data_IF_889012391104
#
_entry.id   IF_889012391104
#
_cell.length_a   1.000
_cell.length_b   1.000
_cell.length_c   1.000
_cell.angle_alpha   90.00
_cell.angle_beta   90.00
_cell.angle_gamma   90.00
#
_symmetry.space_group_name_H-M   'P 1'
#
loop_
_entity.id
_entity.type
_entity.pdbx_description
1 polymer ?
#
# COMPACT_ATOMS: atom_id res chain seq x y z
N UNK A 1 -20.02 -35.02 -34.46
CA UNK A 1 -19.14 -34.95 -33.07
C UNK A 1 -18.47 -34.11 -32.42
N UNK A 2 -18.28 -33.24 -33.51
CA UNK A 2 -17.59 -31.63 -32.87
C UNK A 2 -18.63 -30.53 -32.15
N UNK A 3 -19.78 -30.79 -32.94
CA UNK A 3 -20.77 -29.90 -32.28
C UNK A 3 -21.93 -30.31 -31.23
N UNK A 4 -21.98 -31.84 -30.91
CA UNK A 4 -22.57 -32.32 -29.60
C UNK A 4 -21.65 -32.35 -28.47
N UNK A 5 -20.46 -31.81 -28.59
CA UNK A 5 -19.54 -31.66 -27.10
C UNK A 5 -19.25 -30.79 -27.07
N UNK A 6 -19.43 -29.42 -28.03
CA UNK A 6 -19.87 -27.96 -27.53
C UNK A 6 -20.93 -27.43 -27.05
N UNK A 7 -22.32 -28.12 -27.78
CA UNK A 7 -23.71 -28.13 -27.08
C UNK A 7 -23.77 -28.62 -25.76
N UNK A 8 -22.74 -29.83 -25.17
CA UNK A 8 -22.77 -30.59 -23.59
C UNK A 8 -21.63 -29.30 -22.47
N UNK A 9 -21.02 -29.00 -23.26
CA UNK A 9 -19.50 -27.94 -22.28
C UNK A 9 -20.21 -27.13 -22.06
N UNK A 10 -21.39 -26.12 -22.78
CA UNK A 10 -21.75 -25.14 -22.59
C UNK A 10 -22.61 -25.20 -21.43
N UNK A 11 -23.68 -26.28 -21.90
CA UNK A 11 -24.58 -26.57 -20.86
C UNK A 11 -23.93 -27.09 -19.28
N UNK A 12 -22.82 -27.39 -18.82
CA UNK A 12 -22.22 -27.25 -17.65
C UNK A 12 -21.41 -26.44 -17.24
N UNK A 13 -21.49 -25.26 -17.97
CA UNK A 13 -20.82 -24.07 -17.08
C UNK A 13 -19.40 -23.82 -17.72
N UNK A 14 -18.96 -24.59 -18.25
CA UNK A 14 -17.55 -24.74 -18.14
C UNK A 14 -16.96 -23.91 -19.53
N UNK A 15 -17.65 -23.34 -20.26
CA UNK A 15 -17.46 -22.09 -21.89
C UNK A 15 -17.52 -20.76 -21.44
N UNK A 16 -16.74 -19.90 -21.83
CA UNK A 16 -17.11 -18.61 -21.75
C UNK A 16 -17.13 -18.39 -23.19
N UNK A 17 -17.97 -17.60 -23.95
CA UNK A 17 -18.68 -17.19 -24.92
C UNK A 17 -17.80 -16.54 -25.67
N UNK A 18 -16.84 -16.90 -26.61
CA UNK A 18 -16.37 -16.04 -27.50
C UNK A 18 -16.27 -14.64 -27.99
N UNK A 19 -16.51 -13.42 -26.72
CA UNK A 19 -16.96 -12.28 -27.27
C UNK A 19 -16.80 -11.25 -26.03
N UNK A 20 -16.27 -11.96 -24.69
CA UNK A 20 -16.50 -11.12 -23.65
C UNK A 20 -15.11 -10.75 -23.42
N UNK A 21 -14.25 -10.08 -24.23
CA UNK A 21 -12.66 -8.93 -23.97
C UNK A 21 -11.60 -9.92 -23.73
N UNK A 22 -11.57 -11.13 -23.95
CA UNK A 22 -10.77 -12.12 -23.42
C UNK A 22 -9.46 -12.05 -24.78
N UNK A 23 -8.01 -11.50 -24.59
CA UNK A 23 -7.38 -12.40 -25.63
C UNK A 23 -7.18 -13.56 -26.61
N UNK A 24 -7.16 -13.65 -27.95
CA UNK A 24 -7.52 -14.97 -29.09
C UNK A 24 -6.70 -15.96 -28.47
N UNK A 25 -5.70 -15.66 -27.74
CA UNK A 25 -4.88 -16.57 -27.30
C UNK A 25 -5.08 -17.52 -26.19
N UNK A 26 -5.41 -16.94 -25.41
CA UNK A 26 -6.54 -17.56 -23.56
C UNK A 26 -7.58 -18.50 -24.83
N UNK A 27 -8.50 -18.03 -25.47
CA UNK A 27 -9.35 -18.57 -25.33
C UNK A 27 -9.37 -19.71 -26.74
N UNK A 28 -8.36 -20.02 -27.25
CA UNK A 28 -8.33 -21.06 -27.97
C UNK A 28 -7.03 -21.93 -27.06
N UNK A 29 -6.47 -21.49 -26.14
CA UNK A 29 -6.23 -21.87 -24.82
C UNK A 29 -7.13 -22.42 -24.07
N UNK A 30 -7.98 -22.75 -23.27
CA UNK A 30 -9.22 -22.65 -23.05
C UNK A 30 -9.92 -24.35 -22.92
N UNK A 31 -9.69 -24.54 -24.61
CA UNK A 31 -10.78 -25.88 -25.06
C UNK A 31 -9.99 -27.39 -25.08
N UNK A 32 -8.40 -26.76 -24.86
CA UNK A 32 -8.33 -27.93 -24.98
C UNK A 32 -7.55 -28.32 -23.44
N UNK A 33 -8.29 -28.80 -23.13
CA UNK A 33 -8.17 -29.91 -21.89
C UNK A 33 -7.65 -30.98 -21.88
N UNK A 34 -6.98 -31.69 -21.79
CA UNK A 34 -6.26 -33.54 -22.06
C UNK A 34 -6.80 -33.97 -20.80
N UNK A 35 -6.77 -35.26 -20.76
CA UNK A 35 -7.53 -36.43 -19.72
C UNK A 35 -7.02 -36.35 -18.28
N UNK A 36 -7.92 -36.52 -17.66
CA UNK A 36 -7.77 -36.39 -16.39
C UNK A 36 -6.41 -36.65 -15.16
N UNK A 37 -5.20 -37.24 -15.79
CA UNK A 37 -4.33 -37.67 -15.40
C UNK A 37 -3.47 -36.46 -16.38
N UNK A 38 -3.68 -36.27 -17.45
CA UNK A 38 -2.91 -35.14 -18.31
C UNK A 38 -2.71 -33.68 -17.53
N UNK A 39 -5.02 -33.80 -17.04
CA UNK A 39 -5.09 -32.58 -16.22
C UNK A 39 -4.43 -31.92 -15.35
N UNK A 40 -4.28 -32.79 -13.77
CA UNK A 40 -2.86 -33.14 -13.34
C UNK A 40 -1.94 -32.87 -13.69
N UNK A 41 -1.01 -32.87 -14.74
CA UNK A 41 0.38 -32.56 -15.11
C UNK A 41 0.38 -31.35 -15.84
N UNK A 42 -0.93 -30.88 -16.41
CA UNK A 42 -1.11 -29.77 -16.88
C UNK A 42 -1.09 -28.30 -15.84
N UNK A 43 -2.14 -28.74 -14.85
CA UNK A 43 -2.31 -28.22 -13.64
C UNK A 43 -0.74 -28.04 -12.78
N UNK A 44 -0.08 -28.40 -13.06
CA UNK A 44 1.19 -28.71 -12.03
C UNK A 44 2.00 -27.56 -13.19
N UNK A 45 2.10 -27.75 -14.50
CA UNK A 45 3.08 -26.82 -15.85
C UNK A 45 2.12 -25.35 -15.63
N UNK A 46 1.15 -25.53 -15.24
CA UNK A 46 0.25 -23.90 -14.80
C UNK A 46 1.06 -23.02 -13.74
N UNK A 47 1.24 -23.85 -12.61
CA UNK A 47 1.59 -23.65 -11.39
C UNK A 47 3.40 -22.80 -11.23
N UNK A 48 4.19 -23.51 -12.70
CA UNK A 48 5.60 -23.03 -12.94
C UNK A 48 5.53 -22.32 -14.35
N UNK A 49 5.08 -20.70 -14.22
CA UNK A 49 5.47 -20.00 -15.49
C UNK A 49 7.05 -19.39 -14.92
N UNK A 50 8.31 -19.82 -15.46
CA UNK A 50 9.24 -19.15 -15.27
C UNK A 50 9.30 -17.96 -16.17
N UNK A 51 9.22 -17.28 -14.96
CA UNK A 51 9.50 -15.78 -15.45
C UNK A 51 11.08 -15.48 -15.21
N UNK A 52 12.09 -15.75 -16.32
CA UNK A 52 13.61 -15.67 -16.21
C UNK A 52 13.75 -14.19 -16.12
N UNK A 53 13.18 -13.28 -16.05
CA UNK A 53 13.37 -11.68 -16.33
C UNK A 53 13.01 -11.51 -14.71
N UNK A 54 14.09 -11.44 -13.81
CA UNK A 54 13.43 -10.81 -12.72
C UNK A 54 13.83 -9.42 -12.34
N UNK A 55 12.98 -8.24 -11.90
CA UNK A 55 13.24 -6.94 -12.56
C UNK A 55 14.27 -6.95 -11.68
N UNK A 56 15.26 -6.49 -12.00
CA UNK A 56 16.48 -5.60 -11.15
C UNK A 56 16.32 -4.26 -10.46
N UNK A 57 15.39 -3.83 -9.57
CA UNK A 57 15.39 -2.75 -9.52
C UNK A 57 17.11 -2.00 -8.80
N UNK A 58 17.14 -0.69 -9.14
CA UNK A 58 18.64 0.03 -8.88
C UNK A 58 18.35 1.12 -8.17
N UNK A 59 18.73 1.30 -6.96
CA UNK A 59 18.43 2.99 -6.68
C UNK A 59 20.17 3.88 -6.61
N UNK A 60 20.39 5.25 -7.10
CA UNK A 60 20.79 6.18 -6.61
C UNK A 60 20.56 6.65 -5.03
N UNK A 61 21.43 6.05 -3.97
CA UNK A 61 20.51 6.28 -2.34
C UNK A 61 22.46 7.38 -2.26
N UNK A 62 23.39 7.32 -2.81
CA UNK A 62 24.01 8.82 -1.95
C UNK A 62 24.18 9.68 -3.68
N UNK A 63 24.18 10.64 -3.41
CA UNK A 63 24.59 11.65 -4.85
C UNK A 63 25.79 11.68 -5.46
N UNK A 64 26.73 11.30 -4.66
CA UNK A 64 28.50 11.47 -5.02
C UNK A 64 28.68 10.01 -5.96
N UNK A 65 27.57 8.85 -5.63
CA UNK A 65 27.58 7.52 -6.47
C UNK A 65 27.97 7.49 -8.05
N UNK A 66 28.76 7.08 -8.54
CA UNK A 66 27.97 6.79 -10.28
C UNK A 66 27.39 6.14 -10.85
N UNK A 67 27.40 5.01 -10.34
CA UNK A 67 25.85 3.82 -10.52
C UNK A 67 25.30 3.50 -8.96
N UNK A 68 23.95 3.13 -9.60
CA UNK A 68 23.07 2.90 -8.71
C UNK A 68 22.67 1.89 -8.37
N UNK A 69 22.84 0.64 -7.11
CA UNK A 69 22.93 -0.15 -6.69
C UNK A 69 21.55 -1.27 -6.63
N UNK A 70 21.76 -2.41 -6.83
CA UNK A 70 20.63 -3.23 -6.33
C UNK A 70 19.85 -3.28 -4.93
N UNK A 71 18.94 -3.20 -5.50
CA UNK A 71 17.72 -3.22 -3.77
C UNK A 71 18.53 -3.87 -2.95
N UNK A 72 18.41 -5.43 -3.25
CA UNK A 72 19.35 -6.40 -2.20
C UNK A 72 20.38 -5.81 -1.62
N UNK A 73 21.26 -4.73 -2.41
CA UNK A 73 22.35 -4.46 -1.66
C UNK A 73 21.79 -3.43 -0.92
N UNK A 74 21.06 -3.07 -0.37
CA UNK A 74 20.76 -1.64 0.43
C UNK A 74 20.08 -1.95 1.53
N UNK A 75 20.05 -1.21 2.67
CA UNK A 75 19.65 -1.32 4.11
C UNK A 75 17.94 -1.74 4.02
N UNK A 76 17.44 -2.33 4.95
CA UNK A 76 16.15 -2.57 4.93
C UNK A 76 15.39 -1.09 5.05
N UNK A 77 15.47 -0.11 5.31
CA UNK A 77 14.91 0.78 5.07
C UNK A 77 14.59 1.62 4.15
N UNK A 78 15.84 1.51 3.11
CA UNK A 78 16.74 2.14 1.92
C UNK A 78 15.83 1.01 0.79
N UNK A 79 14.96 -0.35 1.20
CA UNK A 79 14.74 -1.24 0.11
C UNK A 79 13.19 -0.66 0.50
N UNK A 80 12.75 -0.55 1.40
CA UNK A 80 11.28 -0.30 1.46
C UNK A 80 10.92 1.69 1.26
N UNK A 81 11.88 2.07 1.39
CA UNK A 81 12.23 3.54 0.59
C UNK A 81 11.89 3.15 -1.05
N UNK A 82 12.61 2.17 -2.02
CA UNK A 82 12.25 1.92 -3.16
C UNK A 82 11.14 1.57 -3.38
N UNK A 83 10.82 0.47 -2.50
CA UNK A 83 9.52 -0.46 -3.29
C UNK A 83 8.10 0.34 -3.19
N UNK A 84 8.26 0.68 -2.20
CA UNK A 84 6.88 0.77 -1.45
C UNK A 84 6.23 2.57 -2.31
N UNK A 85 7.19 3.67 -2.76
CA UNK A 85 6.51 4.39 -3.55
C UNK A 85 6.15 3.35 -5.13
N UNK A 86 6.30 2.51 -5.87
CA UNK A 86 6.17 1.64 -7.03
C UNK A 86 5.11 1.23 -6.92
N UNK A 87 5.21 0.34 -5.36
CA UNK A 87 3.64 -0.16 -5.18
C UNK A 87 2.41 0.67 -4.99
N UNK A 88 2.30 2.07 -4.49
CA UNK A 88 1.52 2.55 -4.25
C UNK A 88 1.34 3.39 -5.75
N UNK A 89 2.20 4.04 -6.46
CA UNK A 89 2.37 4.23 -7.69
C UNK A 89 1.24 4.09 -8.44
N UNK A 90 0.70 2.28 -8.48
CA UNK A 90 -0.02 1.81 -9.87
C UNK A 90 -1.38 1.57 -9.36
N UNK A 91 -2.20 2.06 -10.73
CA UNK A 91 -3.69 1.59 -10.51
C UNK A 91 -4.06 3.17 -10.10
N UNK A 92 -5.64 3.47 -10.05
CA UNK A 92 -6.27 4.29 -10.22
C UNK A 92 -7.54 3.73 -8.83
N UNK A 93 -7.72 2.52 -8.55
CA UNK A 93 -8.63 2.24 -7.62
C UNK A 93 -8.43 2.62 -5.80
N UNK A 94 -9.47 2.77 -5.44
CA UNK A 94 -9.11 2.75 -4.04
C UNK A 94 -7.65 2.39 -2.98
N UNK A 95 -6.63 2.83 -2.62
CA UNK A 95 -6.19 2.61 -2.11
C UNK A 95 -6.19 2.43 -0.56
N UNK A 96 -5.89 0.95 0.12
CA UNK A 96 -6.35 0.51 1.45
C UNK A 96 -5.17 0.21 2.25
N UNK A 97 -4.55 0.85 2.97
CA UNK A 97 -3.10 0.39 3.30
C UNK A 97 -3.45 0.28 5.08
N UNK A 98 -3.08 -0.62 5.46
CA UNK A 98 -3.07 -1.06 7.50
C UNK A 98 -1.58 -1.28 7.73
N UNK A 99 -1.64 -0.47 8.83
CA UNK A 99 -0.34 -0.66 9.73
C UNK A 99 0.70 -0.20 8.69
N UNK A 100 0.67 1.07 7.64
CA UNK A 100 2.28 1.28 6.61
C UNK A 100 3.39 1.46 7.52
N UNK A 101 3.66 1.85 8.55
CA UNK A 101 4.74 1.84 9.60
C UNK A 101 5.23 0.88 10.34
N UNK A 102 4.57 -0.21 10.18
CA UNK A 102 5.18 -1.78 10.95
C UNK A 102 6.47 -1.81 10.13
N UNK A 103 6.87 -2.06 11.03
CA UNK A 103 8.37 -2.67 10.93
C UNK A 103 9.30 -1.36 10.15
N UNK A 104 8.76 -0.37 10.74
CA UNK A 104 9.47 0.88 9.86
C UNK A 104 10.35 1.80 10.98
N UNK A 105 11.16 2.28 10.83
CA UNK A 105 11.72 3.71 12.04
C UNK A 105 11.19 4.84 11.69
N UNK A 106 10.99 5.53 12.64
CA UNK A 106 9.89 6.94 12.30
C UNK A 106 10.74 8.01 11.62
N UNK A 107 11.88 7.91 10.86
CA UNK A 107 12.20 8.51 9.91
C UNK A 107 12.25 8.06 8.59
N UNK A 108 11.89 6.79 8.74
CA UNK A 108 11.33 6.32 7.53
C UNK A 108 9.89 6.59 7.07
N UNK A 109 9.35 6.25 8.31
CA UNK A 109 7.81 6.87 7.93
C UNK A 109 7.48 8.44 7.66
N UNK A 110 8.12 9.34 8.21
CA UNK A 110 8.23 10.31 7.91
C UNK A 110 9.00 10.82 5.80
N UNK A 111 10.11 10.22 5.86
CA UNK A 111 10.77 10.61 4.89
C UNK A 111 9.80 9.89 3.42
N UNK A 112 9.64 8.85 3.38
CA UNK A 112 8.93 8.02 2.22
C UNK A 112 7.32 7.83 2.46
N UNK A 113 6.96 7.60 3.51
CA UNK A 113 5.39 6.86 3.82
C UNK A 113 4.49 8.18 3.35
N UNK A 114 4.90 9.46 4.36
CA UNK A 114 4.50 9.98 4.31
C UNK A 114 4.08 11.56 3.28
N UNK A 115 5.62 11.15 2.68
CA UNK A 115 5.91 11.99 0.89
C UNK A 115 4.65 11.51 0.17
N UNK A 116 5.16 9.76 -0.16
CA UNK A 116 4.69 9.28 -1.18
C UNK A 116 2.98 9.39 -0.95
N UNK A 117 2.39 9.04 0.15
CA UNK A 117 1.24 9.05 0.27
C UNK A 117 0.28 10.71 -0.34
N UNK A 118 1.16 11.83 0.18
CA UNK A 118 0.61 13.32 0.23
C UNK A 118 0.89 13.45 -1.53
N UNK A 119 2.05 12.93 -2.21
CA UNK A 119 1.66 12.58 -3.79
C UNK A 119 0.71 11.97 -4.23
N UNK A 120 -0.02 10.65 -3.88
CA UNK A 120 -0.41 9.75 -4.60
C UNK A 120 -2.05 9.79 -3.72
N UNK A 121 -2.13 10.75 -2.70
CA UNK A 121 -4.10 11.37 -2.78
C UNK A 121 -3.99 12.24 -3.48
N UNK A 122 -3.51 13.05 -4.28
CA UNK A 122 -4.08 13.39 -5.10
C UNK A 122 -4.71 13.26 -6.33
N UNK A 123 -4.12 11.88 -6.70
CA UNK A 123 -4.46 11.19 -8.26
C UNK A 123 -5.31 9.88 -7.56
N UNK A 124 -5.69 9.67 -6.14
CA UNK A 124 -5.62 8.32 -5.91
C UNK A 124 -6.89 8.32 -4.40
N UNK A 125 -7.67 8.14 -4.22
CA UNK A 125 -8.14 7.80 -2.75
C UNK A 125 -7.15 7.25 -2.38
N UNK A 126 -7.14 7.40 -1.05
CA UNK A 126 -5.79 6.56 0.18
C UNK A 126 -6.62 6.99 1.28
N UNK A 127 -6.98 5.09 2.01
CA UNK A 127 -7.42 5.04 3.44
C UNK A 127 -6.39 4.50 4.15
N UNK A 128 -6.26 5.22 4.89
CA UNK A 128 -4.83 4.61 5.75
C UNK A 128 -5.63 3.61 7.60
N UNK A 129 -5.41 2.90 7.75
CA UNK A 129 -5.72 2.61 9.05
C UNK A 129 -4.20 2.07 9.89
N UNK A 130 -3.80 3.26 11.16
CA UNK A 130 -2.47 3.98 11.76
C UNK A 130 -2.96 3.92 13.05
N UNK A 131 -1.80 3.34 13.73
CA UNK A 131 -1.74 4.05 15.30
C UNK A 131 -0.25 4.97 15.43
N UNK A 132 0.33 5.75 14.10
CA UNK A 132 0.79 6.36 14.66
C UNK A 132 0.07 7.81 14.07
N UNK A 133 -0.03 8.64 14.59
CA UNK A 133 -0.56 10.00 14.72
C UNK A 133 0.44 10.79 13.85
N UNK A 134 1.22 10.52 13.37
CA UNK A 134 2.56 11.71 13.10
C UNK A 134 1.81 11.33 10.89
N UNK A 135 1.37 10.18 10.89
CA UNK A 135 0.87 10.12 9.43
C UNK A 135 -0.01 10.57 9.01
N UNK A 136 -1.17 10.85 9.71
CA UNK A 136 -2.21 11.52 9.18
C UNK A 136 -1.86 13.38 9.10
N UNK A 137 -1.21 13.36 10.22
CA UNK A 137 -1.00 15.14 10.57
C UNK A 137 -0.02 15.67 9.67
N UNK A 138 1.14 14.75 9.51
CA UNK A 138 2.43 14.81 8.22
C UNK A 138 1.65 14.58 7.38
N UNK A 139 0.98 13.85 6.63
CA UNK A 139 0.13 13.58 5.16
C UNK A 139 -0.36 14.52 5.20
N UNK A 140 -0.87 15.60 6.05
CA UNK A 140 -2.10 16.65 5.63
C UNK A 140 -3.31 15.72 5.11
N UNK A 141 -4.14 14.67 6.04
CA UNK A 141 -5.28 14.19 6.13
C UNK A 141 -6.09 15.29 5.76
N UNK A 142 -7.23 14.53 4.71
CA UNK A 142 -8.46 15.82 4.42
C UNK A 142 -9.27 15.31 5.14
N UNK A 143 -9.08 14.07 5.83
CA UNK A 143 -10.19 13.24 6.66
C UNK A 143 -9.80 12.48 7.31
N UNK A 144 -9.73 12.09 8.86
CA UNK A 144 -9.34 11.47 9.93
C UNK A 144 -10.53 11.02 11.09
N UNK A 145 -10.55 9.74 10.85
CA UNK A 145 -11.93 8.99 11.97
C UNK A 145 -10.96 8.65 12.93
N UNK A 146 -11.08 8.99 14.09
CA UNK A 146 -10.29 8.65 15.09
C UNK A 146 -11.46 7.75 16.27
N UNK A 147 -10.58 6.46 16.12
CA UNK A 147 -11.86 5.50 16.88
C UNK A 147 -11.17 4.88 18.53
N UNK A 148 -12.42 4.84 19.05
CA UNK A 148 -11.43 4.49 20.51
C UNK A 148 -12.61 3.35 20.97
N UNK A 149 -11.66 1.91 21.09
CA UNK A 149 -12.27 1.06 21.85
C UNK A 149 -13.08 1.01 23.30
N UNK A 150 -13.52 0.46 22.86
CA UNK A 150 -15.13 0.54 23.96
C UNK A 150 -15.13 -0.73 24.76
N UNK A 151 -14.60 -1.99 24.11
CA UNK A 151 -14.98 -3.37 24.51
C UNK A 151 -13.92 -4.23 23.77
N UNK A 152 -13.54 -5.39 24.02
CA UNK A 152 -12.49 -6.22 23.30
C UNK A 152 -12.76 -6.37 22.01
N UNK A 153 -13.76 -6.03 21.38
CA UNK A 153 -14.10 -6.24 19.75
C UNK A 153 -15.06 -5.26 19.10
N UNK A 154 -14.86 -3.67 19.96
CA UNK A 154 -16.01 -2.60 20.05
C UNK A 154 -14.97 -1.33 19.86
N UNK A 155 -15.75 -1.10 18.68
CA UNK A 155 -14.91 0.45 18.64
C UNK A 155 -15.94 1.57 18.38
N UNK A 156 -15.79 2.79 19.00
CA UNK A 156 -17.01 3.88 18.56
C UNK A 156 -16.16 5.05 17.77
N UNK A 157 -16.65 6.27 16.96
CA UNK A 157 -16.45 6.74 16.28
C UNK A 157 -16.08 7.97 17.66
N UNK A 158 -14.71 8.21 18.16
CA UNK A 158 -14.37 9.45 19.00
C UNK A 158 -14.64 10.82 18.46
N UNK A 159 -14.08 10.68 16.84
CA UNK A 159 -14.20 12.03 16.00
C UNK A 159 -13.70 12.12 15.16
N UNK A 160 -14.53 12.91 14.06
CA UNK A 160 -14.32 12.13 12.39
C UNK A 160 -14.52 13.92 12.15
N UNK A 161 -13.44 14.47 10.95
CA UNK A 161 -13.18 15.22 10.22
C UNK A 161 -11.29 16.07 9.66
N UNK A 162 -11.76 17.35 9.43
CA UNK A 162 -10.10 17.21 8.97
C UNK A 162 -9.06 18.15 10.83
N UNK A 163 -8.22 18.34 9.73
CA UNK A 163 -7.04 18.76 11.04
C UNK A 163 -7.55 20.07 11.64
N UNK A 164 -8.22 20.90 10.91
CA UNK A 164 -8.54 22.13 11.83
C UNK A 164 -10.02 21.99 12.80
N UNK A 165 -10.39 20.74 12.43
CA UNK A 165 -11.66 20.43 13.91
C UNK A 165 -10.93 20.41 15.15
N UNK A 166 -11.15 20.98 15.82
CA UNK A 166 -10.99 21.16 17.46
C UNK A 166 -11.06 19.61 18.15
N UNK A 167 -12.07 19.02 17.73
CA UNK A 167 -12.32 17.40 18.39
C UNK A 167 -11.73 16.58 17.51
N UNK A 168 -11.24 16.45 16.10
CA UNK A 168 -10.25 16.02 15.74
C UNK A 168 -8.98 16.32 16.33
N UNK A 169 -8.53 17.15 16.54
CA UNK A 169 -6.98 17.63 16.77
C UNK A 169 -6.99 17.24 18.69
N UNK A 170 -7.65 17.25 19.10
CA UNK A 170 -8.04 16.34 20.63
C UNK A 170 -7.19 15.24 20.24
N UNK A 171 -8.13 14.42 19.66
CA UNK A 171 -8.41 13.21 19.72
C UNK A 171 -7.02 12.37 19.12
N UNK A 172 -6.20 12.89 17.87
CA UNK A 172 -5.16 13.00 17.72
C UNK A 172 -4.17 13.28 18.71
N UNK A 173 -3.48 14.22 19.59
CA UNK A 173 -3.05 14.90 20.81
C UNK A 173 -3.04 13.99 21.69
N UNK A 174 -4.35 12.90 21.61
CA UNK A 174 -4.20 11.97 22.97
C UNK A 174 -3.31 10.60 22.54
N UNK A 175 -3.73 10.43 21.01
CA UNK A 175 -3.32 9.12 20.67
C UNK A 175 -1.21 9.59 20.45
N UNK A 176 -0.78 10.87 20.33
CA UNK A 176 0.42 11.04 20.23
C UNK A 176 0.85 10.71 21.54
N UNK A 177 2.16 9.79 21.80
CA UNK A 177 2.52 9.46 23.02
C UNK A 177 3.30 10.40 23.75
N UNK A 178 2.61 10.04 25.18
CA UNK A 178 3.08 11.15 26.19
C UNK A 178 2.13 12.23 26.04
N UNK A 179 0.91 12.51 25.32
CA UNK A 179 -0.20 13.44 25.28
C UNK A 179 0.19 15.12 24.70
N UNK A 180 -1.02 15.72 25.41
CA UNK A 180 -0.62 17.07 25.29
C UNK A 180 0.64 17.13 26.15
N UNK A 181 1.02 17.24 27.05
CA UNK A 181 2.10 17.72 28.48
C UNK A 181 3.02 17.35 27.72
N UNK A 182 3.27 16.39 27.29
CA UNK A 182 4.72 15.67 26.62
C UNK A 182 4.89 16.50 25.66
N UNK A 183 3.99 17.04 24.87
CA UNK A 183 4.26 17.98 23.59
C UNK A 183 4.57 19.30 24.11
N UNK A 184 3.55 19.70 25.03
CA UNK A 184 3.92 21.39 25.41
C UNK A 184 5.11 21.01 25.95
N UNK A 185 5.97 20.10 26.32
CA UNK A 185 6.98 20.07 27.33
C UNK A 185 8.46 20.02 26.21
N UNK A 186 7.48 19.31 25.37
CA UNK A 186 9.13 19.27 24.38
C UNK A 186 9.58 20.24 23.45
N UNK A 187 8.16 21.07 22.82
CA UNK A 187 7.91 22.61 22.26
C UNK A 187 8.85 23.41 23.49
N UNK A 188 8.34 23.49 24.99
CA UNK A 188 8.92 24.38 25.38
C UNK A 188 10.81 24.40 25.42
N UNK A 189 11.08 23.06 25.31
CA UNK A 189 12.67 22.61 25.55
C UNK A 189 13.47 23.33 24.01
N UNK A 190 12.58 22.80 22.90
CA UNK A 190 12.82 23.32 21.59
C UNK A 190 12.75 24.44 21.10
N UNK A 191 11.97 25.24 22.14
CA UNK A 191 11.57 26.62 21.62
C UNK A 191 12.62 27.32 21.98
N UNK A 192 13.66 27.15 23.39
CA UNK A 192 14.51 28.14 23.87
C UNK A 192 15.69 27.83 23.18
N UNK A 193 16.00 26.74 22.14
CA UNK A 193 17.26 26.24 21.50
C UNK A 193 16.68 26.48 19.90
N UNK A 194 15.78 26.58 19.45
CA UNK A 194 15.54 26.48 17.83
C UNK A 194 15.63 28.05 17.21
N UNK A 195 16.26 28.14 16.74
CA UNK A 195 16.76 29.66 16.34
C UNK A 195 16.34 29.46 14.66
N UNK A 196 15.21 29.37 14.12
CA UNK A 196 14.81 29.12 12.56
C UNK A 196 13.60 28.58 11.90
N UNK A 197 13.12 29.31 11.22
CA UNK A 197 11.84 28.51 10.31
C UNK A 197 11.68 26.91 10.26
N UNK A 198 10.71 26.27 10.69
CA UNK A 198 10.33 25.19 10.49
C UNK A 198 11.02 24.89 8.82
N UNK A 199 11.95 24.24 8.41
CA UNK A 199 11.77 23.91 7.30
C UNK A 199 11.09 22.87 6.62
N UNK A 200 9.99 22.99 6.00
CA UNK A 200 9.24 22.13 5.10
C UNK A 200 9.55 21.94 3.82
N UNK A 201 9.83 20.38 4.22
CA UNK A 201 10.69 19.67 3.37
C UNK A 201 9.48 18.45 2.12
#
# INVERSE_FOLDING_TARGET
ARDRREAEAVRRGLTVAPGDGIPTEISEGLWTLPDEAELLDAALMLDEVLLDDLPIVKMKDRPDMKEPRPLQDLSPGQRCSAILPILLLTGECPLIIDQPEDNLDNRLIRQVIVNVLAAIKLRRQVIVATHNPNIPVLGDAENITALRAVEQDQAEVEACGDLDQRPVVKAVTTIMEGGREAFQYRQSVYQSHWSGPVEST
#
